data_IF_068421003726
#
_entry.id   IF_068421003726
#
_cell.length_a   1.000
_cell.length_b   1.000
_cell.length_c   1.000
_cell.angle_alpha   90.00
_cell.angle_beta   90.00
_cell.angle_gamma   90.00
#
_symmetry.space_group_name_H-M   'P 1'
#
loop_
_entity.id
_entity.type
_entity.pdbx_description
1 polymer ?
#
# COMPACT_ATOMS: atom_id res chain seq x y z
N UNK A 1 -33.16 6.63 -20.05
CA UNK A 1 -31.81 6.71 -20.46
C UNK A 1 -31.31 5.19 -21.65
N UNK A 2 -30.36 5.68 -22.15
CA UNK A 2 -30.41 4.66 -23.40
C UNK A 2 -29.49 3.82 -23.22
N UNK A 3 -28.86 2.33 -23.21
CA UNK A 3 -27.53 1.32 -22.85
C UNK A 3 -26.43 1.99 -23.06
N UNK A 4 -26.53 2.82 -24.15
CA UNK A 4 -25.38 3.29 -24.29
C UNK A 4 -24.58 4.80 -23.72
N UNK A 5 -25.75 5.12 -23.03
CA UNK A 5 -25.16 6.07 -21.73
C UNK A 5 -24.60 5.73 -20.76
N UNK A 6 -25.57 4.44 -20.65
CA UNK A 6 -24.90 3.58 -19.26
C UNK A 6 -23.90 3.09 -19.50
N UNK A 7 -23.37 2.37 -20.39
CA UNK A 7 -21.78 2.00 -20.90
C UNK A 7 -21.06 2.83 -21.09
N UNK A 8 -21.03 4.33 -21.10
CA UNK A 8 -20.08 5.39 -21.28
C UNK A 8 -19.92 5.65 -19.94
N UNK A 9 -20.71 5.66 -18.54
CA UNK A 9 -20.65 5.97 -17.30
C UNK A 9 -19.65 4.60 -16.90
N UNK A 10 -20.33 3.60 -17.24
CA UNK A 10 -19.14 2.56 -16.67
C UNK A 10 -17.97 2.91 -17.52
N UNK A 11 -17.73 3.25 -18.38
CA UNK A 11 -16.07 3.54 -18.55
C UNK A 11 -15.39 4.12 -17.94
N UNK A 12 -16.20 5.33 -18.04
CA UNK A 12 -15.65 6.26 -17.34
C UNK A 12 -15.29 6.25 -15.77
N UNK A 13 -16.08 5.86 -14.82
CA UNK A 13 -15.91 4.77 -13.61
C UNK A 13 -14.63 3.80 -13.68
N UNK A 14 -14.58 3.04 -14.59
CA UNK A 14 -13.74 2.40 -14.77
C UNK A 14 -12.09 3.09 -15.25
N UNK A 15 -11.98 3.93 -15.67
CA UNK A 15 -11.25 5.00 -16.15
C UNK A 15 -10.50 5.67 -14.73
N UNK A 16 -11.83 5.45 -13.71
CA UNK A 16 -11.29 6.56 -12.73
C UNK A 16 -10.83 5.60 -11.27
N UNK A 17 -11.41 4.29 -11.80
CA UNK A 17 -11.07 3.35 -10.72
C UNK A 17 -9.38 3.14 -11.46
N UNK A 18 -8.87 2.99 -12.21
CA UNK A 18 -7.92 2.55 -12.69
C UNK A 18 -7.24 3.77 -12.27
N UNK A 19 -6.99 5.18 -12.31
CA UNK A 19 -6.23 6.21 -11.77
C UNK A 19 -6.22 5.90 -10.09
N UNK A 20 -7.60 5.92 -9.79
CA UNK A 20 -6.92 5.09 -8.66
C UNK A 20 -5.67 4.34 -8.12
N UNK A 21 -5.79 3.50 -8.46
CA UNK A 21 -5.41 2.18 -8.25
C UNK A 21 -3.48 2.61 -8.49
N UNK A 22 -3.55 3.46 -10.00
CA UNK A 22 -1.90 3.72 -10.26
C UNK A 22 -1.86 4.45 -9.18
N UNK A 23 -2.49 5.26 -8.79
CA UNK A 23 -2.22 6.13 -7.41
C UNK A 23 -1.66 5.74 -6.09
N UNK A 24 -2.38 4.73 -5.96
CA UNK A 24 -2.25 3.97 -4.72
C UNK A 24 -0.98 2.80 -4.80
N UNK A 25 -0.75 2.45 -5.96
CA UNK A 25 0.45 1.54 -6.32
C UNK A 25 1.95 2.53 -5.96
N UNK A 26 1.65 3.79 -6.46
CA UNK A 26 2.90 4.33 -6.67
C UNK A 26 2.65 4.55 -5.03
N UNK A 27 2.23 4.49 -4.39
CA UNK A 27 1.98 5.44 -2.92
C UNK A 27 2.13 4.16 -1.94
N UNK A 28 2.30 2.61 -2.08
CA UNK A 28 2.71 1.02 -1.88
C UNK A 28 4.12 1.40 -2.09
N UNK A 29 4.68 1.77 -3.23
CA UNK A 29 6.41 2.18 -3.71
C UNK A 29 6.98 2.82 -2.66
N UNK A 30 6.27 4.04 -2.36
CA UNK A 30 7.07 4.96 -1.41
C UNK A 30 6.75 4.23 -0.05
N UNK A 31 5.90 3.39 0.33
CA UNK A 31 6.01 2.98 1.64
C UNK A 31 6.96 1.74 1.81
N UNK A 32 7.06 0.89 0.87
CA UNK A 32 7.96 -0.10 1.16
C UNK A 32 9.42 0.69 0.77
N UNK A 33 10.03 1.33 0.06
CA UNK A 33 11.26 2.14 0.32
C UNK A 33 11.19 2.49 1.91
N UNK A 34 10.58 3.20 2.08
CA UNK A 34 10.64 3.64 3.29
C UNK A 34 10.53 2.64 4.65
N UNK A 35 10.07 1.85 4.12
CA UNK A 35 9.67 0.52 5.18
C UNK A 35 10.90 -0.02 5.47
N UNK A 36 11.65 -0.51 4.23
CA UNK A 36 12.81 -0.91 4.07
C UNK A 36 14.00 -0.20 4.60
N UNK A 37 14.39 1.31 4.39
CA UNK A 37 14.89 2.19 5.12
C UNK A 37 15.39 1.89 6.72
N UNK A 38 13.74 2.11 7.41
CA UNK A 38 13.54 1.98 8.49
C UNK A 38 14.12 0.18 9.16
N UNK A 39 13.76 -0.57 8.39
CA UNK A 39 14.33 -1.91 8.95
C UNK A 39 15.49 -2.09 8.68
N UNK A 40 16.67 -1.67 7.56
CA UNK A 40 17.63 -1.28 7.35
C UNK A 40 18.29 -0.81 8.92
N UNK A 41 18.25 0.40 9.44
CA UNK A 41 18.10 1.56 10.43
C UNK A 41 18.16 0.57 11.65
N UNK A 42 16.62 -0.49 11.83
CA UNK A 42 16.60 -1.38 12.84
C UNK A 42 17.46 -2.20 13.46
N UNK A 43 17.92 -3.07 11.83
CA UNK A 43 19.09 -3.95 11.96
C UNK A 43 20.40 -3.52 12.25
N UNK A 44 20.61 -2.26 11.64
CA UNK A 44 22.12 -1.56 12.19
C UNK A 44 21.85 -1.03 13.90
N UNK A 45 21.03 -0.98 14.22
CA UNK A 45 20.98 -1.11 15.98
C UNK A 45 21.05 -2.48 16.73
N UNK A 46 20.49 -2.90 16.18
CA UNK A 46 20.62 -4.50 16.76
C UNK A 46 21.81 -5.11 16.21
N UNK A 47 22.60 -4.51 15.86
CA UNK A 47 24.28 -5.21 15.35
C UNK A 47 25.02 -4.91 16.55
N UNK A 48 24.86 -3.32 16.65
CA UNK A 48 25.72 -1.88 17.77
C UNK A 48 25.50 -3.03 18.98
N UNK A 49 23.84 -3.32 19.65
CA UNK A 49 23.95 -3.08 20.42
C UNK A 49 24.11 -4.76 20.96
N UNK A 50 24.45 -5.81 19.82
CA UNK A 50 25.38 -7.30 20.10
C UNK A 50 26.66 -6.89 20.08
N UNK A 51 27.00 -6.07 19.32
CA UNK A 51 28.64 -5.60 20.03
C UNK A 51 29.05 -4.88 21.28
N UNK A 52 27.99 -4.06 22.01
CA UNK A 52 27.86 -3.33 23.09
C UNK A 52 28.49 -3.72 24.20
N UNK A 53 29.37 -3.79 24.95
CA UNK A 53 29.96 -4.13 26.37
C UNK A 53 29.49 -2.95 27.35
N UNK A 54 29.14 -2.07 26.76
CA UNK A 54 29.36 -0.94 28.05
C UNK A 54 27.68 -0.76 28.57
N UNK A 55 27.34 -0.77 29.38
CA UNK A 55 25.96 -0.86 30.11
C UNK A 55 25.15 0.45 29.59
N UNK A 56 26.15 1.72 29.45
CA UNK A 56 25.33 3.11 29.57
C UNK A 56 25.21 3.24 28.15
N UNK A 57 25.79 2.69 26.85
CA UNK A 57 25.53 3.19 26.02
C UNK A 57 25.28 2.26 25.03
N UNK A 58 24.40 1.19 26.33
CA UNK A 58 23.37 -0.17 25.63
C UNK A 58 21.99 0.63 25.79
N UNK A 59 22.08 0.93 27.21
CA UNK A 59 20.62 1.81 26.99
C UNK A 59 20.41 2.92 25.99
N UNK A 60 21.58 3.64 25.80
CA UNK A 60 21.00 4.90 24.57
C UNK A 60 21.01 4.29 23.57
N UNK A 61 21.65 3.09 22.92
CA UNK A 61 20.92 1.92 22.08
C UNK A 61 19.73 1.48 22.05
N UNK A 62 19.19 1.49 23.04
CA UNK A 62 17.90 0.67 23.28
C UNK A 62 16.87 1.43 23.27
N UNK A 63 17.21 2.71 23.63
CA UNK A 63 16.39 3.80 23.21
C UNK A 63 16.04 4.09 21.98
N UNK A 64 17.08 4.48 21.39
CA UNK A 64 16.94 4.26 19.74
C UNK A 64 16.16 3.29 19.04
N UNK A 65 16.55 1.94 19.29
CA UNK A 65 15.91 0.78 19.15
C UNK A 65 14.56 1.43 19.10
N UNK A 66 14.13 1.36 20.32
CA UNK A 66 12.86 1.18 21.07
C UNK A 66 12.07 2.31 19.85
N UNK A 67 12.30 3.62 19.55
CA UNK A 67 11.85 4.78 18.70
C UNK A 67 11.76 4.53 17.36
N UNK A 68 12.79 3.50 16.90
CA UNK A 68 12.52 2.98 15.38
C UNK A 68 11.84 1.68 15.00
N UNK A 69 11.59 1.41 16.19
CA UNK A 69 10.53 0.25 15.97
C UNK A 69 9.26 0.57 16.35
N UNK A 70 9.18 1.61 16.63
CA UNK A 70 7.86 2.40 16.71
C UNK A 70 7.29 2.80 15.32
N UNK A 71 8.34 3.90 14.59
CA UNK A 71 8.44 4.07 13.66
C UNK A 71 8.08 2.94 12.38
N UNK A 72 8.76 1.39 12.46
CA UNK A 72 8.69 0.42 11.82
C UNK A 72 7.34 0.32 11.92
N UNK A 73 6.25 -0.24 12.66
CA UNK A 73 5.32 -0.44 13.08
C UNK A 73 3.94 0.60 12.89
N UNK A 74 4.39 1.64 13.20
CA UNK A 74 3.56 2.57 12.28
C UNK A 74 3.88 2.62 10.67
N UNK A 75 4.74 2.17 10.09
CA UNK A 75 4.89 1.93 8.65
C UNK A 75 4.41 0.97 7.77
N UNK A 76 3.89 -0.40 8.67
CA UNK A 76 3.61 -1.71 8.49
C UNK A 76 2.40 -1.61 8.77
N UNK A 77 1.34 -0.65 9.86
CA UNK A 77 0.46 -0.16 9.61
C UNK A 77 -0.55 0.25 8.04
N UNK A 78 0.61 1.62 7.77
CA UNK A 78 -0.07 1.98 6.85
C UNK A 78 0.69 1.22 5.49
N UNK A 79 1.06 0.20 5.19
CA UNK A 79 1.21 -0.86 4.49
C UNK A 79 -0.04 -1.65 3.92
N UNK A 80 -0.63 -2.00 5.32
CA UNK A 80 -1.55 -2.79 5.70
C UNK A 80 -2.93 -1.84 5.32
N UNK A 81 -3.22 -1.05 5.52
CA UNK A 81 -3.99 -0.11 5.04
C UNK A 81 -4.13 0.32 3.47
N UNK A 82 -2.85 0.68 2.75
CA UNK A 82 -2.45 1.02 1.22
C UNK A 82 -3.26 -0.74 0.41
N UNK A 83 -2.48 -1.68 1.29
CA UNK A 83 -2.91 -2.84 0.35
C UNK A 83 -4.91 -3.04 0.66
N UNK A 84 -4.99 -2.71 1.77
CA UNK A 84 -7.02 -2.89 1.65
C UNK A 84 -7.33 -2.07 0.74
N UNK A 85 -6.92 -1.08 0.92
CA UNK A 85 -7.23 -0.08 -0.54
C UNK A 85 -7.03 -0.55 -1.64
N UNK A 86 -5.86 -0.88 -2.50
CA UNK A 86 -5.88 -1.52 -3.81
C UNK A 86 -6.62 -2.53 -3.78
N UNK A 87 -6.93 -3.63 -2.85
CA UNK A 87 -7.40 -4.71 -2.38
C UNK A 87 -9.39 -4.34 -3.04
N UNK A 88 -9.76 -3.35 -2.60
CA UNK A 88 -11.46 -2.91 -2.79
C UNK A 88 -11.62 -1.99 -4.40
N UNK A 89 -10.36 -1.65 -4.46
CA UNK A 89 -10.37 -1.02 -5.43
C UNK A 89 -10.90 -1.78 -6.96
N UNK A 90 -9.52 -3.02 -6.83
CA UNK A 90 -9.27 -4.15 -8.14
C UNK A 90 -10.73 -5.01 -7.90
N UNK A 91 -11.71 -5.11 -6.58
CA UNK A 91 -12.74 -5.61 -6.57
C UNK A 91 -13.69 -4.98 -7.11
N UNK A 92 -13.90 -3.43 -7.01
CA UNK A 92 -14.53 -2.67 -7.76
C UNK A 92 -14.50 -2.55 -9.57
N UNK A 93 -13.04 -2.90 -9.35
CA UNK A 93 -13.21 -2.42 -11.11
C UNK A 93 -13.18 -3.74 -11.80
N UNK A 94 -12.80 -5.09 -11.11
CA UNK A 94 -13.65 -6.13 -11.45
C UNK A 94 -15.19 -6.27 -12.37
N UNK A 95 -15.84 -5.65 -10.52
CA UNK A 95 -17.78 -5.44 -10.96
C UNK A 95 -18.03 -4.84 -11.89
N UNK A 96 -16.88 -3.11 -12.41
CA UNK A 96 -17.47 -2.64 -13.29
C UNK A 96 -17.35 -3.16 -14.50
N UNK A 97 -16.30 -3.68 -14.98
CA UNK A 97 -15.67 -4.63 -16.28
C UNK A 97 -16.75 -5.65 -16.20
N UNK A 98 -17.31 -6.75 -15.70
CA UNK A 98 -18.32 -7.59 -15.73
C UNK A 98 -19.44 -7.03 -16.07
N UNK A 99 -19.97 -5.80 -15.09
CA UNK A 99 -20.96 -4.90 -16.00
C UNK A 99 -20.73 -4.76 -17.21
N UNK A 100 -19.97 -3.85 -17.81
CA UNK A 100 -19.57 -3.53 -19.09
C UNK A 100 -19.96 -4.84 -20.12
N UNK A 101 -18.99 -5.71 -19.53
CA UNK A 101 -19.28 -6.90 -20.68
C UNK A 101 -20.67 -7.41 -20.85
N UNK A 102 -21.80 -7.74 -19.32
CA UNK A 102 -23.07 -7.92 -19.39
C UNK A 102 -23.87 -7.41 -20.42
N UNK A 103 -23.32 -6.01 -20.05
CA UNK A 103 -24.46 -5.02 -21.40
C UNK A 103 -23.75 -4.76 -22.82
N UNK A 104 -22.32 -5.30 -23.00
CA UNK A 104 -22.37 -5.26 -24.08
C UNK A 104 -23.11 -6.12 -25.75
N UNK A 105 -23.50 -5.85 -26.53
CA UNK A 105 -24.77 -6.61 -26.96
C UNK A 105 -23.78 -7.73 -27.65
N UNK A 106 -24.24 -8.82 -27.80
CA UNK A 106 -23.63 -10.17 -28.12
C UNK A 106 -24.11 -10.07 -29.65
N UNK A 107 -22.81 -10.05 -30.13
CA UNK A 107 -22.74 -10.08 -31.78
C UNK A 107 -23.43 -11.34 -32.27
N UNK A 108 -24.39 -11.18 -32.47
CA UNK A 108 -25.30 -12.15 -33.18
C UNK A 108 -24.45 -12.47 -34.75
#
# INVERSE_FOLDING_TARGET
MSQTTILEKLKEELKMVDETLARLEAQRGEIEEKYSAILDEENKIIEEMRKCRDPYRYSQLEIKFNAISRRRREMESRKNEIERKIRGCAEEKSRIQMRIEYLKPKSS
#
